data_IF_443266918593
#
_entry.id   IF_443266918593
#
_cell.length_a   1.000
_cell.length_b   1.000
_cell.length_c   1.000
_cell.angle_alpha   90.00
_cell.angle_beta   90.00
_cell.angle_gamma   90.00
#
_symmetry.space_group_name_H-M   'P 1'
#
loop_
_entity.id
_entity.type
_entity.pdbx_description
1 polymer ?
#
# COMPACT_ATOMS: atom_id res chain seq x y z
N UNK A 1 -21.30 -18.27 -3.07
CA UNK A 1 -22.09 -17.22 -3.02
C UNK A 1 -21.17 -16.18 -2.46
N UNK A 2 -20.50 -16.70 -1.39
CA UNK A 2 -19.12 -15.63 -1.27
C UNK A 2 -17.94 -14.75 -2.24
N UNK A 3 -17.82 -16.36 -2.99
CA UNK A 3 -16.95 -15.98 -4.25
C UNK A 3 -17.50 -15.04 -4.85
N UNK A 4 -19.02 -15.30 -5.60
CA UNK A 4 -18.99 -14.64 -6.43
C UNK A 4 -19.62 -13.00 -5.97
N UNK A 5 -19.91 -12.72 -4.65
CA UNK A 5 -19.94 -11.24 -3.93
C UNK A 5 -18.27 -10.79 -4.11
N UNK A 6 -17.37 -11.58 -4.07
CA UNK A 6 -15.98 -11.22 -3.78
C UNK A 6 -15.34 -10.51 -5.56
N UNK A 7 -16.27 -11.22 -6.50
CA UNK A 7 -15.78 -10.94 -7.51
C UNK A 7 -16.28 -9.88 -7.93
N UNK A 8 -17.84 -9.82 -7.44
CA UNK A 8 -18.46 -8.57 -8.16
C UNK A 8 -17.74 -7.24 -7.65
N UNK A 9 -17.60 -7.48 -6.33
CA UNK A 9 -16.88 -6.35 -5.62
C UNK A 9 -15.31 -5.90 -5.68
N UNK A 10 -14.98 -6.76 -7.08
CA UNK A 10 -13.50 -7.12 -7.23
C UNK A 10 -13.38 -6.27 -9.04
N UNK A 11 -14.51 -6.43 -9.12
CA UNK A 11 -14.75 -5.93 -10.72
C UNK A 11 -15.53 -4.40 -10.62
N UNK A 12 -16.02 -4.03 -9.50
CA UNK A 12 -16.35 -2.62 -8.83
C UNK A 12 -15.13 -1.47 -8.57
N UNK A 13 -14.71 -2.29 -8.15
CA UNK A 13 -13.32 -2.18 -7.07
C UNK A 13 -12.02 -1.42 -8.36
N UNK A 14 -12.24 -2.05 -9.52
CA UNK A 14 -11.52 -2.31 -10.66
C UNK A 14 -11.57 -0.90 -11.38
N UNK A 15 -12.87 -0.74 -11.61
CA UNK A 15 -13.81 0.92 -11.97
C UNK A 15 -14.06 1.76 -11.43
N UNK A 16 -14.14 2.09 -10.08
CA UNK A 16 -13.38 3.08 -9.24
C UNK A 16 -12.37 3.73 -8.67
N UNK A 17 -11.21 2.46 -8.98
CA UNK A 17 -9.85 2.33 -9.51
C UNK A 17 -9.31 3.36 -10.47
N UNK A 18 -10.05 2.92 -11.71
CA UNK A 18 -9.76 4.15 -12.93
C UNK A 18 -10.51 5.37 -12.82
N UNK A 19 -11.87 5.62 -12.25
CA UNK A 19 -12.90 6.80 -12.28
C UNK A 19 -12.16 7.67 -11.30
N UNK A 20 -11.34 6.95 -10.62
CA UNK A 20 -10.76 7.67 -9.38
C UNK A 20 -9.66 8.57 -9.62
N UNK A 21 -8.78 8.35 -10.80
CA UNK A 21 -7.22 8.37 -11.24
C UNK A 21 -8.05 10.11 -11.56
N UNK A 22 -9.36 10.46 -12.07
CA UNK A 22 -9.97 11.77 -12.82
C UNK A 22 -10.03 12.50 -11.43
N UNK A 23 -10.50 12.57 -11.24
CA UNK A 23 -10.44 13.63 -10.13
C UNK A 23 -9.36 13.96 -9.42
N UNK A 24 -8.40 12.77 -9.20
CA UNK A 24 -6.87 13.06 -8.86
C UNK A 24 -5.91 13.57 -9.88
N UNK A 25 -6.25 13.87 -11.13
CA UNK A 25 -5.49 14.75 -12.15
C UNK A 25 -6.16 16.16 -12.06
N UNK A 26 -7.33 16.29 -11.81
CA UNK A 26 -7.38 17.66 -11.59
C UNK A 26 -7.16 18.81 -10.53
N UNK A 27 -7.16 17.54 -9.34
CA UNK A 27 -6.88 17.89 -7.96
C UNK A 27 -7.77 18.44 -7.07
N UNK A 28 -8.99 17.86 -7.54
CA UNK A 28 -10.02 17.57 -6.88
C UNK A 28 -10.06 17.16 -5.75
N UNK A 29 -8.99 17.09 -4.73
CA UNK A 29 -9.03 16.56 -3.63
C UNK A 29 -9.98 16.46 -2.89
N UNK A 30 -10.48 17.21 -2.68
CA UNK A 30 -11.94 17.30 -1.93
C UNK A 30 -13.13 16.51 -1.89
N UNK A 31 -13.30 16.14 -3.61
CA UNK A 31 -14.08 15.35 -3.92
C UNK A 31 -14.03 13.64 -3.58
N UNK A 32 -12.77 13.40 -3.73
CA UNK A 32 -12.23 12.44 -3.38
C UNK A 32 -12.59 11.70 -1.60
N UNK A 33 -11.63 12.84 -0.95
CA UNK A 33 -12.22 12.74 0.74
C UNK A 33 -13.31 12.61 1.08
N UNK A 34 -14.03 13.70 0.27
CA UNK A 34 -15.66 13.16 1.00
C UNK A 34 -16.27 12.00 0.29
N UNK A 35 -15.79 11.56 -1.03
CA UNK A 35 -16.50 9.59 -1.14
C UNK A 35 -15.85 8.80 -0.31
N UNK A 36 -14.63 8.92 -0.05
CA UNK A 36 -13.76 7.82 0.45
C UNK A 36 -14.46 8.14 2.15
N UNK A 37 -14.79 9.41 2.45
CA UNK A 37 -15.35 9.72 4.25
C UNK A 37 -16.77 9.36 3.96
N UNK A 38 -17.83 9.63 3.00
CA UNK A 38 -18.99 8.72 3.07
C UNK A 38 -18.93 7.41 3.51
N UNK A 39 -18.43 6.76 2.30
CA UNK A 39 -17.99 5.34 2.14
C UNK A 39 -17.48 4.80 3.55
N UNK A 40 -16.56 5.86 3.86
CA UNK A 40 -16.13 5.07 5.53
C UNK A 40 -17.51 4.82 6.65
N UNK A 41 -17.62 6.48 6.69
CA UNK A 41 -18.50 6.75 7.60
C UNK A 41 -20.20 5.73 7.19
N UNK A 42 -20.54 5.58 6.65
CA UNK A 42 -21.85 4.55 5.86
C UNK A 42 -21.28 3.27 5.79
N UNK A 43 -19.72 2.78 6.26
CA UNK A 43 -20.10 1.30 6.56
C UNK A 43 -19.54 1.01 7.79
N UNK A 44 -19.20 1.86 8.24
CA UNK A 44 -19.30 2.04 10.07
C UNK A 44 -20.48 1.67 10.45
N UNK A 45 -22.05 2.64 10.20
CA UNK A 45 -22.76 2.65 10.84
C UNK A 45 -23.45 1.59 10.55
N UNK A 46 -23.39 0.51 9.20
CA UNK A 46 -24.15 -0.49 8.92
C UNK A 46 -23.31 -1.55 9.41
N UNK A 47 -21.81 -1.55 9.67
CA UNK A 47 -21.79 -2.18 10.76
C UNK A 47 -21.97 -2.49 12.35
N UNK A 48 -21.86 -1.42 12.38
CA UNK A 48 -22.68 -1.12 14.23
C UNK A 48 -24.10 -1.44 14.14
N UNK A 49 -24.90 -1.22 12.96
CA UNK A 49 -26.08 -1.61 13.64
C UNK A 49 -25.98 -3.09 13.60
N UNK A 50 -25.59 -3.30 12.19
CA UNK A 50 -25.02 -5.19 12.00
C UNK A 50 -24.72 -5.56 13.53
N UNK A 51 -23.63 -5.26 13.70
CA UNK A 51 -23.31 -5.51 15.14
C UNK A 51 -24.09 -6.51 16.47
N UNK A 52 -25.74 -5.56 16.34
CA UNK A 52 -26.73 -5.84 16.94
C UNK A 52 -27.38 -7.01 16.67
N UNK A 53 -27.36 -7.18 15.84
CA UNK A 53 -27.84 -7.99 14.84
C UNK A 53 -27.42 -9.59 14.96
N UNK A 54 -26.45 -9.57 14.17
CA UNK A 54 -25.38 -10.80 14.09
C UNK A 54 -23.96 -10.25 13.18
N UNK A 55 -22.98 -10.46 13.63
CA UNK A 55 -21.71 -9.96 13.14
C UNK A 55 -20.78 -11.28 12.12
N UNK A 56 -20.85 -11.43 11.31
CA UNK A 56 -20.40 -12.85 10.72
C UNK A 56 -19.16 -12.19 9.50
N UNK A 57 -18.53 -12.74 9.33
CA UNK A 57 -17.35 -12.38 8.16
C UNK A 57 -18.10 -12.28 7.28
N UNK A 58 -19.12 -12.68 6.21
CA UNK A 58 -20.01 -12.85 5.37
C UNK A 58 -20.88 -11.30 4.97
N UNK A 59 -20.92 -10.66 6.74
CA UNK A 59 -21.58 -9.88 6.42
C UNK A 59 -20.68 -8.69 6.32
N UNK A 60 -19.81 -8.87 6.93
CA UNK A 60 -18.86 -7.61 6.46
C UNK A 60 -18.49 -7.34 4.86
N UNK A 61 -18.01 -8.56 4.32
CA UNK A 61 -17.47 -8.40 3.30
C UNK A 61 -19.12 -7.83 2.26
N UNK A 62 -20.22 -8.33 1.98
CA UNK A 62 -21.23 -7.96 1.81
C UNK A 62 -21.65 -6.59 1.98
N UNK A 63 -21.20 -6.50 3.28
CA UNK A 63 -21.09 -4.52 3.43
C UNK A 63 -20.09 -3.96 2.84
N UNK A 64 -18.97 -4.05 2.83
CA UNK A 64 -17.93 -4.08 1.72
C UNK A 64 -18.03 -3.59 0.37
N UNK A 65 -19.06 -4.48 -0.26
CA UNK A 65 -19.20 -4.37 -1.46
C UNK A 65 -20.20 -3.17 -1.81
N UNK A 66 -21.42 -3.07 -0.86
CA UNK A 66 -21.95 -2.04 -0.94
C UNK A 66 -22.01 -0.79 -1.13
N UNK A 67 -20.79 -0.41 -0.03
CA UNK A 67 -20.02 0.65 -0.08
C UNK A 67 -19.14 0.93 -1.20
N UNK A 68 -18.52 0.02 -1.50
CA UNK A 68 -17.41 -0.13 -2.97
C UNK A 68 -18.71 0.61 -4.30
N UNK A 69 -19.46 0.05 -4.12
CA UNK A 69 -20.41 0.45 -5.55
C UNK A 69 -21.36 1.53 -4.91
N UNK A 70 -20.88 2.29 -3.89
CA UNK A 70 -21.70 3.60 -3.61
C UNK A 70 -20.73 4.73 -4.05
N UNK A 71 -19.32 4.26 -3.85
CA UNK A 71 -18.42 5.05 -3.93
C UNK A 71 -18.25 5.08 -5.93
N UNK A 72 -18.45 3.85 -6.50
CA UNK A 72 -18.15 3.85 -8.26
C UNK A 72 -19.78 4.44 -8.56
N UNK A 73 -20.90 4.82 -7.98
CA UNK A 73 -21.82 5.62 -8.62
C UNK A 73 -22.09 7.26 -8.18
N UNK A 74 -21.51 7.23 -7.06
CA UNK A 74 -20.42 8.76 -7.15
C UNK A 74 -19.56 9.17 -7.96
N UNK A 75 -18.69 8.85 -7.90
CA UNK A 75 -17.69 8.62 -9.18
C UNK A 75 -18.29 8.50 -10.40
N UNK A 76 -18.99 8.08 -10.95
CA UNK A 76 -19.39 8.11 -12.15
C UNK A 76 -20.04 9.39 -12.28
N UNK A 77 -21.05 9.60 -11.51
CA UNK A 77 -21.99 10.81 -11.62
C UNK A 77 -20.70 11.93 -11.49
N UNK A 78 -19.82 11.95 -11.01
CA UNK A 78 -19.22 13.24 -10.92
C UNK A 78 -18.27 13.27 -12.46
N UNK A 79 -17.33 11.86 -12.76
CA UNK A 79 -17.02 12.01 -14.05
C UNK A 79 -17.95 12.09 -15.29
N UNK A 80 -18.79 11.79 -14.96
CA UNK A 80 -19.94 11.89 -16.19
C UNK A 80 -20.35 13.67 -16.37
N UNK A 81 -19.80 14.47 -15.76
CA UNK A 81 -20.18 15.97 -15.94
C UNK A 81 -18.97 16.49 -16.26
N UNK A 82 -17.92 15.83 -16.12
CA UNK A 82 -16.42 16.55 -16.78
C UNK A 82 -15.86 15.95 -18.22
N UNK A 83 -16.01 14.83 -17.99
CA UNK A 83 -15.38 13.83 -19.13
C UNK A 83 -16.40 12.80 -20.14
N UNK A 84 -16.17 13.35 -21.74
CA UNK A 84 -17.31 12.73 -22.69
C UNK A 84 -16.77 11.49 -22.70
N UNK A 85 -17.84 9.97 -22.61
CA UNK A 85 -17.94 8.84 -22.26
C UNK A 85 -17.69 8.27 -23.77
N UNK A 86 -17.86 8.93 -24.50
CA UNK A 86 -18.26 8.67 -26.39
C UNK A 86 -17.00 9.34 -27.28
N UNK A 87 -15.95 9.61 -26.04
CA UNK A 87 -14.87 10.20 -27.41
C UNK A 87 -13.83 9.14 -27.80
N UNK A 88 -13.47 9.19 -29.16
CA UNK A 88 -12.63 8.25 -29.41
C UNK A 88 -11.51 7.99 -29.37
N UNK A 89 -10.78 6.84 -29.01
CA UNK A 89 -9.18 6.29 -28.34
C UNK A 89 -8.62 6.50 -29.55
N UNK A 90 -7.38 7.24 -28.48
CA UNK A 90 -6.46 8.13 -29.16
C UNK A 90 -5.33 6.30 -29.46
N UNK A 91 -4.69 6.10 -30.81
CA UNK A 91 -4.10 5.00 -30.41
C UNK A 91 -2.60 5.05 -30.16
N UNK A 92 -2.21 6.15 -29.93
CA UNK A 92 -0.37 6.06 -29.15
C UNK A 92 -0.69 6.25 -27.76
N UNK A 93 -1.45 6.49 -27.13
CA UNK A 93 -2.04 6.43 -25.78
C UNK A 93 -2.41 5.00 -25.09
N UNK A 94 -2.96 4.43 -26.28
CA UNK A 94 -3.50 3.22 -25.75
C UNK A 94 -1.74 2.08 -26.01
N UNK A 95 -1.32 2.38 -26.78
CA UNK A 95 0.00 1.62 -27.29
C UNK A 95 1.26 2.03 -25.87
N UNK A 96 1.11 3.35 -25.17
CA UNK A 96 2.34 3.32 -24.42
C UNK A 96 1.78 3.10 -22.96
N UNK A 97 0.24 3.04 -22.92
CA UNK A 97 -0.38 2.08 -21.55
C UNK A 97 -0.15 1.40 -21.23
N UNK A 98 -0.43 0.40 -22.54
CA UNK A 98 0.13 -1.52 -23.17
C UNK A 98 1.47 -1.56 -22.55
N UNK A 99 2.32 -0.87 -22.98
CA UNK A 99 3.30 -0.63 -22.82
C UNK A 99 3.91 -0.88 -21.13
N UNK A 100 3.39 0.24 -20.57
CA UNK A 100 3.66 0.48 -19.21
C UNK A 100 2.77 -0.73 -18.47
N UNK A 101 1.73 -1.21 -18.52
CA UNK A 101 0.81 -2.16 -18.00
C UNK A 101 1.76 -3.43 -18.23
N UNK A 102 2.48 -3.85 -19.29
CA UNK A 102 2.85 -4.99 -19.73
C UNK A 102 4.58 -5.19 -18.54
N UNK A 103 4.87 -3.66 -18.46
CA UNK A 103 5.94 -4.03 -17.67
C UNK A 103 5.71 -3.70 -15.75
N UNK A 104 4.30 -3.69 -15.74
CA UNK A 104 4.52 -3.43 -14.13
C UNK A 104 3.75 -4.75 -13.81
N UNK A 105 2.70 -5.61 -15.15
CA UNK A 105 2.07 -6.68 -14.87
C UNK A 105 2.77 -7.88 -14.50
N UNK A 106 3.88 -8.24 -14.26
CA UNK A 106 4.76 -9.42 -13.36
C UNK A 106 5.14 -9.04 -12.00
N UNK A 107 5.38 -7.72 -12.03
CA UNK A 107 5.51 -7.00 -10.79
C UNK A 107 4.06 -7.30 -9.87
N UNK A 108 3.06 -6.61 -10.53
CA UNK A 108 1.81 -7.13 -9.72
C UNK A 108 1.66 -8.51 -9.36
N UNK A 109 1.42 -9.03 -10.46
CA UNK A 109 1.03 -10.66 -9.78
C UNK A 109 1.82 -11.23 -8.67
N UNK A 110 3.30 -10.81 -8.59
CA UNK A 110 4.30 -11.36 -7.94
C UNK A 110 3.73 -11.02 -6.29
N UNK A 111 3.47 -9.45 -6.61
CA UNK A 111 3.33 -8.84 -5.08
C UNK A 111 1.88 -9.50 -4.63
N UNK A 112 0.53 -9.96 -5.87
CA UNK A 112 -0.04 -10.36 -5.38
C UNK A 112 -0.26 -11.91 -4.31
N UNK A 113 0.98 -12.61 -4.77
CA UNK A 113 1.16 -13.73 -4.63
C UNK A 113 2.29 -13.24 -3.58
N UNK A 114 2.84 -12.68 -3.34
CA UNK A 114 4.24 -12.70 -2.19
C UNK A 114 3.52 -12.49 -0.46
N UNK A 115 2.09 -11.59 -0.52
CA UNK A 115 1.85 -11.87 0.80
C UNK A 115 1.41 -13.44 1.09
N UNK A 116 0.62 -13.78 0.32
CA UNK A 116 0.52 -15.24 0.36
C UNK A 116 1.39 -16.30 0.43
N UNK A 117 2.78 -16.43 -0.07
CA UNK A 117 3.70 -17.13 0.13
C UNK A 117 3.94 -16.95 1.61
N UNK A 118 4.23 -15.64 2.15
CA UNK A 118 4.66 -15.39 3.53
C UNK A 118 4.12 -15.76 4.59
N UNK A 119 2.92 -16.17 4.32
CA UNK A 119 1.66 -16.60 5.46
C UNK A 119 1.76 -18.17 5.10
N UNK A 120 1.89 -18.54 4.07
CA UNK A 120 2.12 -20.15 3.71
C UNK A 120 3.90 -20.67 4.25
N UNK A 121 4.26 -19.55 4.28
CA UNK A 121 5.97 -20.52 4.84
C UNK A 121 6.37 -19.83 6.07
N UNK A 122 5.20 -18.80 7.03
CA UNK A 122 4.98 -19.28 8.31
C UNK A 122 3.97 -19.80 9.05
N UNK A 123 3.04 -20.13 7.99
CA UNK A 123 1.89 -21.67 8.56
C UNK A 123 2.68 -23.04 8.78
N UNK A 124 3.36 -23.50 7.78
CA UNK A 124 3.79 -24.04 7.58
C UNK A 124 5.45 -24.73 8.27
N UNK A 125 5.64 -23.57 8.50
CA UNK A 125 7.25 -23.46 9.41
C UNK A 125 6.89 -23.27 10.79
N UNK A 126 6.18 -22.48 11.08
CA UNK A 126 5.77 -22.51 12.33
C UNK A 126 5.05 -23.66 12.95
N UNK A 127 5.42 -24.51 14.09
CA UNK A 127 4.69 -25.67 14.75
C UNK A 127 3.42 -24.76 15.94
N UNK A 128 3.32 -23.49 15.81
CA UNK A 128 2.56 -22.53 16.56
C UNK A 128 1.92 -21.68 15.87
N UNK A 129 0.48 -21.92 16.43
CA UNK A 129 -0.63 -21.16 15.26
C UNK A 129 -0.40 -19.29 16.03
N UNK A 130 0.50 -18.79 17.07
CA UNK A 130 0.91 -17.68 17.48
C UNK A 130 1.84 -16.89 16.85
N UNK A 131 2.64 -17.25 16.09
CA UNK A 131 3.35 -16.44 15.11
C UNK A 131 2.54 -16.22 14.06
N UNK A 132 1.44 -16.75 13.34
CA UNK A 132 0.54 -16.08 12.31
C UNK A 132 -0.20 -15.09 12.76
N UNK A 133 -0.45 -15.26 14.07
CA UNK A 133 -1.55 -14.35 14.64
C UNK A 133 -0.97 -12.97 15.03
N UNK A 134 0.73 -12.69 15.32
CA UNK A 134 1.15 -11.50 15.55
C UNK A 134 1.78 -11.04 14.38
N UNK A 135 2.23 -12.14 13.16
CA UNK A 135 1.93 -11.09 11.96
C UNK A 135 0.69 -10.74 11.35
N UNK A 136 -0.42 -11.41 11.56
CA UNK A 136 -2.09 -10.59 11.39
C UNK A 136 -2.10 -9.45 12.12
N UNK A 137 -1.59 -9.54 13.85
CA UNK A 137 -1.43 -7.44 14.77
C UNK A 137 -0.36 -6.95 13.79
N UNK A 138 0.62 -7.45 13.20
CA UNK A 138 1.22 -6.30 12.53
C UNK A 138 0.69 -5.33 11.43
N UNK A 139 -0.66 -6.21 10.93
CA UNK A 139 -1.52 -5.32 10.34
C UNK A 139 -2.66 -4.62 11.37
N UNK A 140 -2.32 -4.41 12.32
CA UNK A 140 -3.33 -3.57 13.16
C UNK A 140 -1.92 -2.08 13.39
N UNK A 141 -1.02 -2.38 14.02
CA UNK A 141 0.26 -1.39 14.01
C UNK A 141 0.45 -0.77 12.34
N UNK A 142 0.37 -1.26 12.06
CA UNK A 142 0.27 -0.71 10.21
C UNK A 142 -0.88 0.58 10.05
N UNK A 143 -1.64 0.33 10.34
CA UNK A 143 -3.11 0.99 10.49
C UNK A 143 -2.56 2.72 10.60
N UNK A 144 -1.54 2.93 11.51
CA UNK A 144 -1.16 3.85 12.21
C UNK A 144 -0.46 4.53 10.38
N UNK A 145 -0.08 4.23 9.74
CA UNK A 145 0.67 4.37 8.43
C UNK A 145 -0.47 4.64 7.51
N UNK A 146 -1.55 4.49 7.78
CA UNK A 146 -2.98 4.67 6.65
C UNK A 146 -3.05 6.29 6.48
N UNK A 147 -3.23 7.03 6.86
CA UNK A 147 -2.94 8.43 7.15
C UNK A 147 -2.20 8.93 6.38
N UNK A 148 -1.34 7.91 6.14
CA UNK A 148 0.54 9.02 5.11
C UNK A 148 -0.21 8.19 4.18
N UNK A 149 -0.30 6.68 4.19
CA UNK A 149 -0.60 6.26 2.33
C UNK A 149 -1.79 7.11 1.55
N UNK A 150 -2.65 7.52 2.44
CA UNK A 150 -3.87 8.28 2.13
C UNK A 150 -3.33 9.93 1.31
N UNK A 151 -2.62 10.32 2.28
CA UNK A 151 -1.94 11.62 1.97
C UNK A 151 -1.17 11.50 0.46
N UNK A 152 -0.09 10.18 0.65
CA UNK A 152 0.52 10.18 -0.58
C UNK A 152 0.08 9.83 -1.58
N UNK A 153 -1.37 8.85 -1.76
CA UNK A 153 -1.85 8.81 -2.75
C UNK A 153 -3.07 9.82 -3.47
N UNK A 154 -3.57 10.57 -2.63
CA UNK A 154 -4.13 11.67 -2.86
C UNK A 154 -3.60 13.26 -3.33
N UNK A 155 -2.62 13.22 -2.97
CA UNK A 155 -2.29 14.76 -2.48
C UNK A 155 -0.53 15.02 -3.19
N UNK A 156 0.33 14.16 -2.55
CA UNK A 156 2.04 13.75 -3.09
C UNK A 156 1.96 13.51 -4.30
N UNK A 157 1.57 12.23 -4.54
CA UNK A 157 1.53 11.88 -5.89
C UNK A 157 1.11 12.21 -6.96
N UNK A 158 0.02 13.08 -6.85
CA UNK A 158 -0.70 14.07 -8.08
C UNK A 158 -0.03 15.14 -8.59
N UNK A 159 0.54 16.18 -6.84
CA UNK A 159 0.88 17.15 -7.20
C UNK A 159 2.73 17.02 -7.49
N UNK A 160 3.38 15.67 -7.36
CA UNK A 160 4.71 15.18 -7.88
C UNK A 160 4.66 14.80 -9.29
N UNK A 161 3.44 14.06 -9.56
CA UNK A 161 3.55 13.62 -11.00
C UNK A 161 3.12 14.89 -11.99
N UNK A 162 2.43 16.27 -11.65
CA UNK A 162 2.42 17.28 -12.59
C UNK A 162 3.42 18.02 -12.54
N UNK A 163 4.45 18.23 -11.09
CA UNK A 163 5.72 18.82 -11.51
C UNK A 163 6.38 18.62 -12.62
N UNK A 164 6.81 19.56 -13.21
CA UNK A 164 7.97 19.52 -14.54
C UNK A 164 9.28 20.28 -14.45
N UNK A 165 8.81 20.98 -13.66
CA UNK A 165 10.35 22.14 -13.14
C UNK A 165 11.23 21.21 -12.00
N UNK A 166 12.60 20.98 -12.38
CA UNK A 166 13.64 19.88 -12.17
C UNK A 166 13.85 20.60 -10.43
N UNK A 167 14.16 21.60 -10.59
CA UNK A 167 14.43 22.45 -8.92
C UNK A 167 13.60 21.89 -8.45
N UNK A 168 12.09 22.43 -8.67
CA UNK A 168 10.80 22.44 -7.74
C UNK A 168 10.97 20.66 -7.30
N UNK A 169 10.72 19.71 -8.31
CA UNK A 169 10.52 18.29 -8.28
C UNK A 169 11.67 17.83 -7.66
N UNK A 170 13.02 18.05 -7.19
CA UNK A 170 14.02 17.79 -6.03
C UNK A 170 13.90 18.12 -5.46
N UNK A 171 13.19 19.72 -4.76
CA UNK A 171 12.87 19.92 -3.39
C UNK A 171 11.42 18.95 -2.81
N UNK A 172 10.65 19.08 -3.64
CA UNK A 172 9.47 18.44 -3.40
C UNK A 172 9.56 16.74 -3.13
N UNK A 173 10.21 15.95 -3.31
CA UNK A 173 10.82 14.74 -3.29
C UNK A 173 11.64 14.69 -2.39
N UNK A 174 12.49 15.75 -1.75
CA UNK A 174 13.32 15.76 -0.92
C UNK A 174 12.11 16.14 0.94
N UNK A 175 11.51 16.84 0.34
CA UNK A 175 10.26 17.44 1.38
C UNK A 175 9.67 15.81 1.82
N UNK A 176 8.97 15.39 0.96
CA UNK A 176 7.88 14.02 1.24
C UNK A 176 8.58 13.07 1.59
N UNK A 177 9.80 12.47 0.95
CA UNK A 177 10.57 11.79 1.75
C UNK A 177 11.19 11.95 2.76
N UNK A 178 11.50 13.06 3.43
CA UNK A 178 12.14 13.70 4.26
C UNK A 178 11.21 13.76 5.27
N UNK A 179 9.90 14.19 5.37
CA UNK A 179 8.88 14.18 5.92
C UNK A 179 8.15 12.70 5.99
N UNK A 180 8.28 12.12 5.34
CA UNK A 180 7.66 10.00 6.16
C UNK A 180 8.78 9.97 6.33
N UNK A 181 10.05 10.06 6.48
CA UNK A 181 11.05 9.59 7.18
C UNK A 181 11.33 10.17 8.49
N UNK A 182 11.07 11.80 8.78
CA UNK A 182 10.72 12.06 10.11
C UNK A 182 9.60 11.52 10.85
N UNK A 183 8.53 11.08 10.07
CA UNK A 183 7.35 10.63 10.61
C UNK A 183 7.84 8.93 11.25
N UNK A 184 8.47 8.44 10.16
CA UNK A 184 8.77 7.03 10.71
C UNK A 184 10.04 6.91 11.97
N UNK A 185 10.18 7.72 12.61
CA UNK A 185 12.03 7.97 12.99
C UNK A 185 10.70 8.33 14.50
N UNK A 186 9.53 9.22 14.19
CA UNK A 186 8.81 9.42 15.43
C UNK A 186 7.88 8.34 15.57
N UNK A 187 7.82 7.72 14.77
CA UNK A 187 6.84 6.20 15.32
C UNK A 187 7.84 5.64 16.20
N UNK A 188 8.60 5.58 15.80
CA UNK A 188 10.19 4.06 15.93
C UNK A 188 10.41 5.19 17.35
N UNK A 189 10.88 6.24 18.11
CA UNK A 189 10.80 7.06 18.81
C UNK A 189 10.35 6.39 20.03
N UNK A 190 8.74 6.71 19.45
CA UNK A 190 7.44 6.71 20.16
C UNK A 190 7.08 5.43 20.92
N UNK A 191 7.37 4.13 19.99
CA UNK A 191 7.41 2.88 20.08
C UNK A 191 8.55 2.38 21.19
N UNK A 192 9.78 2.90 20.94
CA UNK A 192 10.62 2.56 22.08
C UNK A 192 10.68 3.26 23.32
N UNK A 193 9.98 4.42 23.42
CA UNK A 193 9.40 5.64 24.92
C UNK A 193 8.25 5.08 25.88
N UNK A 194 6.87 4.50 24.73
CA UNK A 194 5.77 4.31 25.36
C UNK A 194 5.69 3.07 24.16
N UNK A 195 6.42 1.71 24.57
CA UNK A 195 5.92 0.59 24.37
C UNK A 195 4.42 -0.13 24.34
N UNK A 196 4.27 -0.05 26.18
CA UNK A 196 3.01 -0.23 26.15
C UNK A 196 1.73 0.57 25.62
N UNK A 197 1.53 1.42 25.44
CA UNK A 197 0.13 2.12 24.71
C UNK A 197 0.46 1.38 23.60
N UNK A 198 0.91 1.33 22.61
CA UNK A 198 1.14 0.29 21.26
C UNK A 198 0.48 -0.78 21.38
N UNK A 199 1.13 -1.81 22.40
CA UNK A 199 1.19 -2.89 22.28
C UNK A 199 -0.81 -2.93 23.33
N UNK A 200 -1.09 -2.12 23.96
CA UNK A 200 -2.35 -2.30 24.13
C UNK A 200 -3.28 -1.58 22.61
N UNK A 201 -3.06 -0.96 22.26
CA UNK A 201 -3.81 -1.21 20.80
C UNK A 201 -3.87 -2.23 20.02
N UNK A 202 -2.75 -3.54 20.21
CA UNK A 202 -2.52 -4.57 19.91
C UNK A 202 -3.93 -5.38 20.27
N UNK A 203 -3.81 -5.23 21.73
CA UNK A 203 -4.64 -5.37 22.78
C UNK A 203 -3.50 -6.90 23.81
N UNK A 204 -4.14 -7.21 25.30
CA UNK A 204 -3.73 -7.81 25.94
C UNK A 204 -2.86 -9.00 25.94
N UNK A 205 -3.84 -9.91 24.83
CA UNK A 205 -3.01 -11.01 24.49
C UNK A 205 -1.43 -10.74 23.52
N UNK A 206 -1.49 -9.46 23.42
CA UNK A 206 -0.15 -9.67 22.64
C UNK A 206 1.03 -8.61 23.59
N UNK A 207 0.56 -8.55 24.86
CA UNK A 207 1.17 -7.81 25.76
C UNK A 207 2.67 -8.08 26.42
N UNK A 208 3.02 -9.76 26.08
CA UNK A 208 4.39 -10.20 25.83
C UNK A 208 5.25 -9.68 25.07
N UNK A 209 5.14 -9.22 23.75
CA UNK A 209 5.52 -8.85 22.69
C UNK A 209 6.21 -7.08 23.07
N UNK A 210 6.53 -7.10 24.20
CA UNK A 210 7.72 -5.82 24.61
C UNK A 210 8.71 -6.26 23.77
N UNK A 211 9.08 -6.80 23.63
CA UNK A 211 10.88 -7.02 23.07
C UNK A 211 10.57 -6.98 21.60
N UNK A 212 9.92 -7.35 20.75
CA UNK A 212 9.32 -7.64 19.68
C UNK A 212 8.59 -6.64 19.03
N UNK A 213 8.23 -5.70 19.50
CA UNK A 213 6.92 -4.21 18.73
C UNK A 213 8.21 -3.35 18.37
N UNK A 214 9.39 -3.35 18.63
CA UNK A 214 10.18 -2.95 17.73
C UNK A 214 10.58 -3.27 16.49
N UNK A 215 10.83 -4.61 16.56
CA UNK A 215 10.72 -5.40 15.63
C UNK A 215 9.64 -5.03 14.49
N UNK A 216 8.31 -4.93 14.99
CA UNK A 216 6.81 -5.10 14.11
C UNK A 216 6.83 -3.81 13.81
N UNK A 217 7.42 -2.69 14.44
CA UNK A 217 7.11 -1.02 14.30
C UNK A 217 8.28 -1.10 13.01
N UNK A 218 9.45 -1.51 13.19
CA UNK A 218 10.56 -1.42 11.93
C UNK A 218 9.76 -1.74 10.82
N UNK A 219 9.40 -3.01 10.97
CA UNK A 219 9.08 -3.77 9.26
C UNK A 219 7.80 -2.58 8.98
N UNK A 220 6.95 -2.51 9.64
CA UNK A 220 5.71 -1.11 9.32
C UNK A 220 6.37 -0.56 8.87
N UNK A 221 7.69 0.62 9.20
CA UNK A 221 8.27 1.99 8.68
C UNK A 221 9.07 1.74 7.34
N UNK A 222 9.50 0.53 7.34
CA UNK A 222 10.33 0.08 6.00
C UNK A 222 9.43 -0.10 4.83
N UNK A 223 8.24 -0.72 5.40
CA UNK A 223 6.54 -1.16 4.35
C UNK A 223 6.42 0.56 3.45
N UNK A 224 6.21 1.28 4.70
CA UNK A 224 5.58 2.85 4.69
C UNK A 224 6.53 3.88 3.62
N UNK A 225 8.12 3.64 4.07
CA UNK A 225 9.40 3.71 3.69
C UNK A 225 9.23 3.22 1.87
N UNK A 226 9.30 2.40 1.60
CA UNK A 226 9.34 1.19 0.63
C UNK A 226 8.29 1.82 -0.45
N UNK A 227 6.80 1.72 0.09
CA UNK A 227 5.66 2.50 -0.41
C UNK A 227 6.07 3.99 -1.08
N UNK A 228 6.38 4.29 -0.47
CA UNK A 228 6.52 5.55 -0.50
C UNK A 228 7.34 6.34 -1.96
N UNK A 229 8.56 5.61 -1.61
CA UNK A 229 9.84 5.92 -3.01
C UNK A 229 8.34 4.82 -4.17
N UNK A 230 8.43 3.85 -4.09
CA UNK A 230 7.69 3.18 -5.36
C UNK A 230 6.83 4.40 -5.81
N UNK A 231 5.68 5.11 -5.29
CA UNK A 231 4.39 5.48 -5.55
C UNK A 231 5.17 6.91 -6.14
N UNK A 232 6.42 7.69 -5.56
CA UNK A 232 6.94 8.22 -5.97
C UNK A 232 7.42 8.29 -7.78
N UNK A 233 8.10 6.60 -7.70
CA UNK A 233 8.69 6.62 -8.84
C UNK A 233 7.85 6.22 -9.82
N UNK A 234 6.38 5.70 -9.51
CA UNK A 234 5.60 5.33 -10.20
C UNK A 234 4.93 6.73 -11.05
N UNK A 235 5.01 7.27 -9.90
CA UNK A 235 4.21 8.54 -10.60
C UNK A 235 5.04 9.00 -11.86
N UNK A 236 6.31 9.42 -12.00
CA UNK A 236 7.07 9.69 -12.69
C UNK A 236 7.98 8.86 -13.79
N UNK A 237 6.85 7.42 -13.94
CA UNK A 237 7.52 6.44 -14.67
C UNK A 237 9.01 5.76 -14.59
N UNK A 238 9.78 5.94 -13.39
CA UNK A 238 10.81 5.71 -13.02
C UNK A 238 11.01 4.07 -13.01
N UNK A 239 10.11 3.58 -13.11
CA UNK A 239 9.91 1.65 -12.58
C UNK A 239 10.71 1.21 -14.19
N UNK A 240 11.14 1.61 -14.40
CA UNK A 240 12.28 1.07 -15.69
C UNK A 240 13.24 0.03 -14.58
N UNK A 241 13.13 -1.25 -14.58
CA UNK A 241 14.01 -1.78 -13.65
C UNK A 241 13.02 -2.47 -12.37
N UNK A 242 11.96 -2.20 -12.42
CA UNK A 242 11.34 -3.03 -11.38
C UNK A 242 11.34 -4.26 -11.53
N UNK A 243 11.17 -4.77 -12.78
CA UNK A 243 11.77 -6.23 -12.61
C UNK A 243 12.61 -6.83 -11.40
N UNK A 244 13.29 -6.42 -11.34
CA UNK A 244 14.55 -6.77 -10.04
C UNK A 244 13.69 -7.25 -8.84
N UNK A 245 12.61 -6.24 -8.88
CA UNK A 245 12.17 -6.36 -7.29
C UNK A 245 11.85 -8.28 -7.39
N UNK A 246 11.38 -9.03 -7.94
CA UNK A 246 11.07 -10.54 -8.05
C UNK A 246 12.13 -11.08 -7.54
N UNK A 247 12.97 -11.58 -8.55
CA UNK A 247 14.26 -11.77 -8.31
C UNK A 247 14.94 -11.40 -6.78
N UNK A 248 15.26 -10.24 -6.66
CA UNK A 248 15.81 -9.98 -5.48
C UNK A 248 14.95 -10.24 -4.17
N UNK A 249 13.50 -10.29 -3.97
CA UNK A 249 12.82 -10.57 -2.87
C UNK A 249 12.83 -11.96 -2.53
N UNK A 250 12.89 -12.68 -4.09
CA UNK A 250 13.03 -14.31 -3.57
C UNK A 250 13.96 -14.87 -3.41
N UNK A 251 15.37 -14.40 -3.46
CA UNK A 251 17.15 -14.49 -3.64
C UNK A 251 16.69 -14.32 -2.35
N UNK A 252 16.41 -13.46 -1.62
CA UNK A 252 16.93 -12.56 0.15
C UNK A 252 15.75 -14.02 0.84
N UNK A 253 14.89 -14.19 0.69
CA UNK A 253 13.65 -14.92 0.95
C UNK A 253 14.48 -16.56 0.94
N UNK A 254 14.69 -16.81 0.05
CA UNK A 254 15.35 -17.91 -0.07
C UNK A 254 16.78 -18.66 0.95
N UNK A 255 17.82 -17.11 0.58
CA UNK A 255 18.95 -17.01 1.08
C UNK A 255 18.66 -16.99 2.87
N UNK A 256 17.78 -16.49 3.44
CA UNK A 256 16.98 -16.00 5.08
C UNK A 256 16.32 -17.47 5.55
N UNK A 257 15.68 -18.51 4.54
CA UNK A 257 15.16 -19.21 4.89
C UNK A 257 15.90 -20.29 6.01
N UNK A 258 16.95 -20.95 5.53
CA UNK A 258 18.17 -21.84 6.45
C UNK A 258 18.41 -20.84 7.47
N UNK A 259 18.72 -19.71 7.83
CA UNK A 259 18.95 -19.34 9.09
C UNK A 259 17.85 -18.73 9.84
N UNK A 260 16.74 -18.65 9.33
CA UNK A 260 15.31 -18.48 10.14
C UNK A 260 14.76 -19.62 10.88
N UNK A 261 14.76 -19.68 12.31
CA UNK A 261 13.65 -20.42 13.18
C UNK A 261 12.68 -20.11 13.06
N UNK A 262 11.85 -20.30 12.21
CA UNK A 262 10.17 -19.92 12.05
C UNK A 262 9.14 -20.29 13.11
N UNK A 263 9.79 -21.30 14.45
CA UNK A 263 8.79 -21.65 15.54
C UNK A 263 9.74 -20.30 16.51
N UNK A 264 10.14 -19.40 16.29
CA UNK A 264 10.37 -18.30 17.43
C UNK A 264 9.57 -16.81 16.21
N UNK A 265 9.10 -16.01 17.04
CA UNK A 265 8.72 -14.98 16.59
C UNK A 265 9.39 -13.81 16.04
N UNK A 266 10.05 -13.67 16.78
CA UNK A 266 11.44 -12.47 16.52
C UNK A 266 12.07 -12.68 15.06
N UNK A 267 12.48 -14.38 14.69
CA UNK A 267 12.99 -14.81 14.08
C UNK A 267 11.94 -14.37 12.48
N UNK A 268 10.73 -14.78 12.91
CA UNK A 268 9.98 -14.36 11.27
C UNK A 268 9.74 -12.80 11.35
N UNK A 269 9.87 -11.99 12.65
CA UNK A 269 9.56 -10.64 12.20
C UNK A 269 10.97 -10.57 11.43
N UNK A 270 12.09 -10.74 12.06
CA UNK A 270 13.80 -10.17 11.07
C UNK A 270 13.33 -10.91 10.14
N UNK A 271 12.75 -11.86 9.44
CA UNK A 271 12.92 -12.53 8.12
C UNK A 271 12.17 -11.57 7.19
N UNK A 272 10.71 -10.90 7.83
CA UNK A 272 10.21 -10.18 6.66
C UNK A 272 10.58 -8.69 6.79
N UNK A 273 11.37 -7.91 8.16
CA UNK A 273 12.11 -6.91 7.93
C UNK A 273 13.37 -6.99 6.98
N UNK A 274 14.04 -8.14 6.85
CA UNK A 274 15.31 -8.30 6.25
C UNK A 274 14.72 -8.51 4.49
N UNK A 275 13.46 -9.10 4.70
CA UNK A 275 13.45 -9.72 2.87
C UNK A 275 12.69 -7.81 2.38
N UNK A 276 12.47 -6.94 3.34
CA UNK A 276 12.22 -5.78 2.54
C UNK A 276 13.15 -4.95 2.34
N UNK A 277 14.26 -5.12 3.07
CA UNK A 277 15.74 -4.19 3.25
C UNK A 277 16.35 -3.51 1.48
N UNK A 278 16.08 -5.01 0.35
CA UNK A 278 16.61 -5.25 -0.80
C UNK A 278 15.83 -4.42 -1.31
N UNK A 279 14.04 -4.58 -1.76
CA UNK A 279 13.25 -3.33 -2.06
C UNK A 279 13.17 -1.87 -2.01
N UNK A 280 13.77 -1.95 -0.80
CA UNK A 280 14.05 0.04 -0.39
C UNK A 280 15.66 0.29 -1.36
N UNK A 281 16.55 -0.25 -1.16
CA UNK A 281 17.33 -0.19 -2.44
C UNK A 281 17.35 0.03 -3.10
N UNK A 282 16.53 -0.65 -4.14
CA UNK A 282 15.93 -1.12 -5.46
C UNK A 282 15.21 0.35 -6.01
N UNK A 283 14.52 0.34 -4.97
CA UNK A 283 13.58 1.84 -4.83
C UNK A 283 14.39 2.83 -4.82
N UNK A 284 15.46 3.23 -3.77
CA UNK A 284 16.37 4.21 -3.82
C UNK A 284 17.35 4.25 -5.37
N UNK A 285 17.57 3.49 -5.50
CA UNK A 285 18.48 2.94 -6.64
C UNK A 285 17.30 3.84 -8.33
N UNK A 286 16.16 3.02 -8.60
CA UNK A 286 15.52 3.80 -9.47
C UNK A 286 15.23 5.34 -9.20
N UNK A 287 15.29 5.84 -8.12
CA UNK A 287 15.04 7.20 -7.64
C UNK A 287 16.28 8.16 -8.47
N UNK A 288 17.34 7.90 -8.19
CA UNK A 288 18.57 7.97 -8.12
C UNK A 288 19.09 7.80 -10.19
N UNK A 289 18.48 6.91 -10.64
CA UNK A 289 18.18 6.84 -12.06
C UNK A 289 17.69 7.58 -12.99
N UNK A 290 16.16 7.77 -11.88
CA UNK A 290 15.49 8.70 -12.85
C UNK A 290 15.84 10.23 -12.31
N UNK A 291 16.29 10.65 -11.93
CA UNK A 291 16.98 11.54 -11.64
C UNK A 291 17.98 11.72 -12.73
N UNK A 292 18.96 11.50 -12.87
CA UNK A 292 19.83 11.35 -13.99
C UNK A 292 19.17 11.07 -15.08
N UNK A 293 18.54 9.87 -15.80
CA UNK A 293 17.98 10.15 -16.72
C UNK A 293 17.52 11.76 -16.97
N UNK A 294 16.47 12.41 -16.49
CA UNK A 294 16.06 13.64 -16.19
C UNK A 294 16.85 14.27 -16.72
N UNK A 295 18.05 14.92 -15.82
CA UNK A 295 19.19 15.63 -16.27
C UNK A 295 19.92 15.25 -17.82
N UNK A 296 19.91 14.28 -18.35
CA UNK A 296 20.67 13.65 -19.83
C UNK A 296 19.07 14.29 -20.89
N UNK A 297 18.38 14.57 -20.27
CA UNK A 297 17.31 14.38 -21.31
C UNK A 297 17.30 16.29 -21.51
N UNK A 298 18.24 17.04 -21.05
CA UNK A 298 18.11 18.66 -20.97
C UNK A 298 19.88 19.32 -21.07
N UNK A 299 20.71 18.14 -21.24
CA UNK A 299 22.10 19.00 -21.81
C UNK A 299 22.08 18.45 -23.51
#
# INVERSE_FOLDING_TARGET
MLTILVLIGLAIQLDVGVLGVIPRLRADIGVIQRIDLIGAIVRLAILVLLAFIFLNGGVAITVSTIVIFLQYLLLRRYSAGVIDFGAPQNADDRTAMRGLIRSQAANAVFYCFQGQITIFLISFFARQSSSVAEVGALGRLAMIFVVLANLLANVFVPAFARCQERRHLRSLYLQIAGGVSLFCIVVIAAAAIFPDQFLFVLGSKYAHLHRELLLMVGSAVLAALTGTFWSLNAAKAWVAGSWLYIPLTLLTQIALIPFTDFSVVRSVLMFNLLSSVPNLLLNLALSFRGFRSLELATA
#
